data_IF_902318901294
#
_entry.id   IF_902318901294
#
_cell.length_a   1.000
_cell.length_b   1.000
_cell.length_c   1.000
_cell.angle_alpha   90.00
_cell.angle_beta   90.00
_cell.angle_gamma   90.00
#
_symmetry.space_group_name_H-M   'P 1'
#
loop_
_entity.id
_entity.type
_entity.pdbx_description
1 polymer ?
#
# COMPACT_ATOMS: atom_id res chain seq x y z
N UNK A 1 -11.18 9.11 5.46
CA UNK A 1 -11.00 7.95 6.29
C UNK A 1 -9.43 7.67 6.75
N UNK A 2 -8.82 7.38 7.76
CA UNK A 2 -7.93 6.85 8.21
C UNK A 2 -7.63 5.68 8.61
N UNK A 3 -6.24 5.15 8.10
CA UNK A 3 -6.25 3.53 8.59
C UNK A 3 -4.55 3.50 8.49
N UNK A 4 -4.36 2.17 9.55
CA UNK A 4 -2.93 1.99 9.15
C UNK A 4 -2.67 0.94 7.97
N UNK A 5 -1.14 0.99 7.92
CA UNK A 5 -0.71 -0.26 7.01
C UNK A 5 -0.86 -1.58 6.87
N UNK A 6 -1.17 -1.68 8.55
CA UNK A 6 -1.62 -3.09 8.84
C UNK A 6 -3.09 -3.57 8.42
N UNK A 7 -4.01 -2.13 8.31
CA UNK A 7 -5.45 -2.06 7.97
C UNK A 7 -5.51 -2.04 6.37
N UNK A 8 -4.97 -1.29 5.85
CA UNK A 8 -4.53 -1.37 4.24
C UNK A 8 -4.98 -2.78 3.54
N UNK A 9 -3.99 -3.52 3.95
CA UNK A 9 -4.03 -4.73 3.30
C UNK A 9 -5.24 -5.56 3.21
N UNK A 10 -5.73 -5.28 4.60
CA UNK A 10 -7.24 -6.44 4.85
C UNK A 10 -8.37 -5.28 4.36
N UNK A 11 -7.99 -3.71 3.67
CA UNK A 11 -8.75 -2.63 3.55
C UNK A 11 -9.07 -3.33 1.95
N UNK A 12 -7.62 -3.49 1.29
CA UNK A 12 -7.55 -3.67 -0.30
C UNK A 12 -8.16 -5.52 -0.33
N UNK A 13 -8.51 -6.34 0.43
CA UNK A 13 -8.65 -7.03 0.17
C UNK A 13 -10.43 -7.29 0.10
N UNK A 14 -11.33 -6.12 0.29
CA UNK A 14 -12.59 -5.55 0.67
C UNK A 14 -13.34 -5.67 -1.24
N UNK A 15 -11.90 -5.58 -1.95
CA UNK A 15 -11.89 -4.91 -3.46
C UNK A 15 -12.32 -5.96 -4.34
N UNK A 16 -12.99 -5.76 -5.61
CA UNK A 16 -13.21 -6.93 -6.23
C UNK A 16 -12.02 -6.40 -7.09
N UNK A 17 -11.05 -8.15 -7.17
CA UNK A 17 -9.94 -8.70 -8.25
C UNK A 17 -10.71 -9.24 -9.46
N UNK A 18 -9.43 -8.44 -10.79
CA UNK A 18 -8.82 -7.37 -10.49
C UNK A 18 -8.92 -6.70 -11.00
N UNK A 19 -9.00 -5.05 -10.62
CA UNK A 19 -9.14 -3.87 -10.39
C UNK A 19 -7.96 -2.36 -11.44
N UNK A 20 -8.74 -1.97 -11.85
CA UNK A 20 -7.78 -1.06 -12.82
C UNK A 20 -7.60 -0.22 -11.54
N UNK A 21 -6.07 0.49 -11.73
CA UNK A 21 -5.69 1.58 -10.73
C UNK A 21 -6.63 2.51 -10.54
N UNK A 22 -7.10 3.09 -12.16
CA UNK A 22 -7.88 4.53 -11.86
C UNK A 22 -8.78 4.72 -10.57
N UNK A 23 -9.61 3.45 -11.19
CA UNK A 23 -11.00 3.14 -10.63
C UNK A 23 -10.86 2.67 -8.85
N UNK A 24 -9.21 1.86 -8.56
CA UNK A 24 -8.82 1.61 -7.45
C UNK A 24 -8.84 3.04 -6.12
N UNK A 25 -8.26 3.96 -7.22
CA UNK A 25 -7.20 5.43 -6.57
C UNK A 25 -7.95 5.97 -6.34
N UNK A 26 -9.14 6.28 -7.58
CA UNK A 26 -10.56 6.78 -7.35
C UNK A 26 -11.70 6.02 -6.08
N UNK A 27 -11.78 5.30 -6.00
CA UNK A 27 -12.36 4.50 -4.47
C UNK A 27 -11.75 5.07 -3.27
N UNK A 28 -10.20 5.16 -3.25
CA UNK A 28 -9.35 5.36 -1.70
C UNK A 28 -9.11 6.88 -2.31
N UNK A 29 -9.63 7.81 -2.49
CA UNK A 29 -9.01 9.02 -2.94
C UNK A 29 -9.27 9.73 -0.92
N UNK A 30 -10.16 9.34 -0.65
CA UNK A 30 -10.86 9.87 0.57
C UNK A 30 -10.12 9.22 2.04
N UNK A 31 -9.16 8.12 1.41
CA UNK A 31 -8.27 7.57 2.10
C UNK A 31 -6.82 8.00 2.68
N UNK A 32 -6.79 7.90 3.89
CA UNK A 32 -5.62 8.27 4.49
C UNK A 32 -4.59 7.21 4.98
N UNK A 33 -3.54 7.18 4.51
CA UNK A 33 -3.14 6.03 5.16
C UNK A 33 -1.78 6.90 6.20
N UNK A 34 -1.78 6.30 7.56
CA UNK A 34 -0.75 6.68 8.74
C UNK A 34 0.57 5.67 8.41
N UNK A 35 1.32 6.11 8.23
CA UNK A 35 2.96 5.76 7.90
C UNK A 35 3.91 6.55 9.14
N UNK A 36 4.96 5.77 9.60
CA UNK A 36 5.61 6.00 10.75
C UNK A 36 6.25 7.34 10.62
N UNK A 37 6.72 8.07 9.18
CA UNK A 37 6.99 9.36 8.71
C UNK A 37 5.72 10.37 8.55
N UNK A 38 4.15 10.35 8.79
CA UNK A 38 3.14 10.66 8.81
C UNK A 38 2.32 10.31 7.90
N UNK A 39 1.07 11.25 7.71
CA UNK A 39 -0.24 10.35 6.83
C UNK A 39 0.19 10.94 4.93
N UNK A 40 -0.47 9.99 4.26
CA UNK A 40 -0.01 9.49 2.53
C UNK A 40 -1.64 9.59 2.38
N UNK A 41 -2.37 10.13 1.29
CA UNK A 41 -3.41 9.62 0.87
C UNK A 41 -3.23 8.26 -0.31
N UNK A 42 -3.87 7.60 0.21
CA UNK A 42 -4.13 6.43 -1.08
C UNK A 42 -4.11 6.56 -2.40
N UNK A 43 -5.12 6.93 -2.40
CA UNK A 43 -5.57 7.35 -4.05
C UNK A 43 -4.71 7.75 -4.18
N UNK A 44 -3.74 8.68 -4.06
CA UNK A 44 -2.43 9.38 -4.87
C UNK A 44 -1.58 8.11 -5.32
N UNK A 45 -1.21 7.56 -3.61
CA UNK A 45 -0.16 6.26 -3.79
C UNK A 45 -0.16 5.53 -4.63
N UNK A 46 -1.92 5.11 -4.68
CA UNK A 46 -2.45 4.01 -5.89
C UNK A 46 -2.53 4.50 -7.16
N UNK A 47 -2.31 5.55 -7.59
CA UNK A 47 -2.61 7.02 -8.94
C UNK A 47 -0.94 6.48 -9.19
N UNK A 48 0.01 7.16 -8.39
CA UNK A 48 1.69 7.38 -8.69
C UNK A 48 1.90 5.83 -9.18
N UNK A 49 1.30 4.31 -8.75
CA UNK A 49 1.88 3.33 -8.89
C UNK A 49 2.53 2.83 -10.39
N UNK A 50 3.17 2.64 -10.59
CA UNK A 50 3.53 1.98 -11.74
C UNK A 50 2.49 0.76 -12.64
N UNK A 51 1.85 0.14 -11.89
CA UNK A 51 1.14 -0.64 -12.65
C UNK A 51 -0.44 0.21 -12.72
N UNK A 52 -0.80 -0.60 -14.32
CA UNK A 52 -1.96 0.36 -14.34
C UNK A 52 -3.52 -0.62 -13.98
N UNK A 53 -2.93 -1.67 -13.25
CA UNK A 53 -4.02 -2.57 -12.85
C UNK A 53 -4.07 -3.50 -12.25
N UNK A 54 -4.56 -3.99 -10.72
CA UNK A 54 -3.95 -4.52 -9.92
C UNK A 54 -4.60 -6.18 -9.55
N UNK A 55 -4.36 -7.22 -10.01
CA UNK A 55 -4.41 -8.49 -9.77
C UNK A 55 -5.17 -9.13 -8.70
N UNK A 56 -4.23 -8.25 -7.59
CA UNK A 56 -5.02 -8.72 -6.32
C UNK A 56 -4.75 -7.73 -5.01
N UNK A 57 -5.20 -7.95 -4.21
CA UNK A 57 -4.80 -7.13 -2.99
C UNK A 57 -3.54 -7.11 -2.47
N UNK A 58 -2.64 -7.76 -2.57
CA UNK A 58 -1.17 -8.15 -2.02
C UNK A 58 -0.54 -7.53 -3.19
N UNK A 59 -0.88 -7.59 -4.62
CA UNK A 59 -0.16 -6.63 -5.54
C UNK A 59 -0.33 -4.91 -5.15
N UNK A 60 -1.33 -4.89 -5.32
CA UNK A 60 -2.04 -3.44 -5.01
C UNK A 60 -0.81 -2.96 -3.07
N UNK A 61 -1.26 -3.73 -2.37
CA UNK A 61 -0.33 -3.16 -1.43
C UNK A 61 1.03 -3.39 -1.79
N UNK A 62 2.34 -4.23 -2.25
CA UNK A 62 3.09 -4.01 -2.79
C UNK A 62 3.46 -3.03 -3.87
N UNK A 63 2.98 -2.50 -4.61
CA UNK A 63 3.02 -1.59 -5.28
C UNK A 63 2.94 -0.09 -4.39
N UNK A 64 2.19 0.11 -3.72
CA UNK A 64 1.98 0.93 -2.32
C UNK A 64 3.26 1.07 -1.55
N UNK A 65 3.88 -0.08 -1.04
CA UNK A 65 4.93 0.03 0.02
C UNK A 65 6.39 0.36 -1.07
N UNK A 66 6.27 -0.40 -2.87
CA UNK A 66 7.57 -0.08 -3.39
C UNK A 66 7.77 2.03 -3.54
N UNK A 67 6.38 1.96 -3.68
CA UNK A 67 6.32 3.58 -4.10
C UNK A 67 7.16 4.41 -2.39
N UNK A 68 6.34 4.36 -1.15
CA UNK A 68 6.71 4.60 0.31
C UNK A 68 8.61 4.39 -0.25
N UNK A 69 8.88 5.68 0.33
CA UNK A 69 10.23 6.09 1.22
C UNK A 69 10.90 4.82 2.16
N UNK A 70 11.94 4.02 1.52
CA UNK A 70 12.13 3.01 2.46
C UNK A 70 12.65 3.12 4.58
N UNK A 71 12.53 4.22 4.28
CA UNK A 71 12.19 4.97 5.98
C UNK A 71 11.02 5.66 6.64
N UNK A 72 9.63 5.36 5.72
CA UNK A 72 8.55 5.05 5.96
C UNK A 72 7.82 4.22 6.40
N UNK A 73 8.51 3.07 5.64
CA UNK A 73 8.09 1.50 5.72
C UNK A 73 8.62 0.56 7.20
N UNK A 74 9.44 1.72 7.58
CA UNK A 74 10.25 0.85 9.20
C UNK A 74 11.24 0.12 8.33
N UNK A 75 12.52 0.18 9.42
CA UNK A 75 13.44 -0.63 8.97
C UNK A 75 13.07 -2.16 8.70
N UNK A 76 13.29 -2.87 7.71
CA UNK A 76 13.32 -3.70 7.25
C UNK A 76 14.13 -4.76 8.18
N UNK A 77 13.76 -5.44 8.85
CA UNK A 77 14.34 -6.71 9.60
C UNK A 77 15.14 -6.86 8.65
N UNK A 78 16.02 -7.25 8.49
CA UNK A 78 17.24 -7.52 8.27
C UNK A 78 18.23 -8.61 9.27
N UNK A 79 17.23 -9.34 10.00
CA UNK A 79 18.11 -10.21 10.83
C UNK A 79 17.73 -11.91 10.28
N UNK A 80 18.13 -12.26 9.46
CA UNK A 80 19.36 -13.44 8.60
C UNK A 80 20.75 -13.29 9.58
N UNK A 81 20.46 -13.60 10.41
CA UNK A 81 21.59 -14.24 11.19
C UNK A 81 20.89 -15.31 12.54
N UNK A 82 21.50 -16.23 13.07
CA UNK A 82 22.29 -17.12 12.48
C UNK A 82 21.97 -18.17 12.82
N UNK A 83 22.53 -19.18 11.82
CA UNK A 83 22.56 -20.84 11.56
C UNK A 83 23.66 -21.43 12.70
N UNK A 84 23.78 -21.96 13.94
CA UNK A 84 24.78 -22.41 14.33
C UNK A 84 24.30 -23.83 14.53
#
# INVERSE_FOLDING_TARGET
MELDLAELGEYLEQFDYPVDREELASACEDVEVELAEGDRNLGGLLADASADRFESADDAYTAVQNDLPREAVGEPYQSEGEGD
#
